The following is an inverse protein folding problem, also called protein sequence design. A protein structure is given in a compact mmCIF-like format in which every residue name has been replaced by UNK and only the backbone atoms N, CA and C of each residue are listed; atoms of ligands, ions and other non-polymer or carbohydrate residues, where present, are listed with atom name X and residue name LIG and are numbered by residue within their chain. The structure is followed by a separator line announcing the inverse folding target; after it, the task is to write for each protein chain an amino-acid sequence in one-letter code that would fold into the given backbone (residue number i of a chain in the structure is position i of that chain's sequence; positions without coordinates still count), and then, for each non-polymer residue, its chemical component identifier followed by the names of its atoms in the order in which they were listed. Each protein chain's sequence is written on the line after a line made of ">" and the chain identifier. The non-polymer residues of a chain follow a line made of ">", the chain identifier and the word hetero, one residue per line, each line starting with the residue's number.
data_IF_567035661687
#
_entry.id   IF_567035661687
#
_cell.length_a   1.000
_cell.length_b   1.000
_cell.length_c   1.000
_cell.angle_alpha   90.00
_cell.angle_beta   90.00
_cell.angle_gamma   90.00
#
_symmetry.space_group_name_H-M   'P 1'
#
loop_
_entity.id
_entity.type
_entity.pdbx_description
1 polymer ?
#
# COMPACT_ATOMS: atom_id res chain seq x y z
N UNK A 1 -14.13 -8.12 -2.73
CA UNK A 1 -13.64 -7.81 -0.99
C UNK A 1 -13.68 -6.42 -0.45
N UNK A 2 -13.94 -6.33 0.79
CA UNK A 2 -14.13 -4.72 1.16
C UNK A 2 -12.90 -3.79 1.19
N UNK A 3 -12.52 -2.56 0.70
CA UNK A 3 -11.92 -1.67 0.84
C UNK A 3 -10.79 -2.09 1.89
N UNK A 4 -11.90 -2.61 3.63
CA UNK A 4 -10.72 -2.59 4.50
C UNK A 4 -9.68 -4.26 4.70
N UNK A 5 -10.39 -4.75 3.34
CA UNK A 5 -9.99 -6.23 3.56
C UNK A 5 -9.02 -6.36 2.21
N UNK A 6 -9.02 -5.44 0.97
CA UNK A 6 -7.66 -4.98 0.56
C UNK A 6 -6.65 -4.23 1.07
N UNK A 7 -6.85 -3.65 2.18
CA UNK A 7 -5.96 -2.94 2.69
C UNK A 7 -5.11 -3.66 3.53
N UNK A 8 -5.44 -4.33 4.28
CA UNK A 8 -5.41 -5.56 5.03
C UNK A 8 -3.95 -6.57 4.26
N UNK A 9 -4.38 -6.64 3.22
CA UNK A 9 -3.84 -7.73 2.34
C UNK A 9 -2.40 -7.03 1.71
N UNK A 10 -2.66 -5.59 1.61
CA UNK A 10 -1.56 -5.06 1.21
C UNK A 10 -0.64 -5.23 2.15
N UNK A 11 -0.82 -4.69 3.87
CA UNK A 11 -0.08 -4.85 4.81
C UNK A 11 0.51 -6.49 4.61
N UNK A 12 -0.32 -7.62 4.81
CA UNK A 12 0.29 -8.80 4.75
C UNK A 12 1.57 -8.95 4.24
N UNK A 13 0.96 -8.34 2.75
CA UNK A 13 2.44 -8.61 1.87
C UNK A 13 3.42 -7.89 1.95
N UNK A 14 3.29 -6.53 2.00
CA UNK A 14 4.30 -5.49 2.62
C UNK A 14 5.51 -6.10 3.92
N UNK A 15 4.24 -6.41 5.24
CA UNK A 15 5.12 -7.02 5.95
C UNK A 15 6.27 -8.63 5.79
N UNK A 16 5.13 -9.48 5.04
CA UNK A 16 6.50 -11.18 4.77
C UNK A 16 7.23 -10.31 3.71
N UNK A 17 7.22 -9.35 2.46
CA UNK A 17 8.46 -8.93 2.15
C UNK A 17 9.67 -8.70 2.75
N UNK A 18 9.31 -7.59 3.64
CA UNK A 18 10.39 -6.99 4.73
C UNK A 18 10.76 -8.35 5.55
N UNK A 19 9.66 -9.22 6.33
CA UNK A 19 10.16 -10.43 7.35
C UNK A 19 11.08 -11.05 6.62
N UNK A 20 10.85 -11.60 5.17
CA UNK A 20 11.99 -12.14 4.00
C UNK A 20 13.28 -11.11 3.77
N UNK A 21 13.13 -10.44 4.08
CA UNK A 21 14.18 -9.72 3.53
C UNK A 21 14.26 -8.94 1.91
N UNK A 22 13.46 -9.34 1.00
CA UNK A 22 13.23 -9.26 -0.10
C UNK A 22 13.62 -7.61 -0.59
N UNK A 23 12.61 -6.88 0.30
CA UNK A 23 12.65 -5.26 0.84
C UNK A 23 13.53 -4.73 1.70
N UNK A 24 14.30 -3.52 1.74
CA UNK A 24 14.59 -2.40 2.20
C UNK A 24 13.49 -2.04 2.69
N UNK A 25 13.56 -1.12 4.41
CA UNK A 25 12.70 -0.66 4.65
C UNK A 25 12.06 0.53 3.63
N UNK A 26 12.05 1.16 3.02
CA UNK A 26 11.26 1.95 2.26
C UNK A 26 11.09 1.77 0.74
N UNK A 27 11.76 0.93 0.34
CA UNK A 27 12.70 0.06 -1.07
C UNK A 27 11.18 -0.26 -1.84
N UNK A 28 10.02 -0.13 -3.15
CA UNK A 28 9.42 -0.43 -3.97
C UNK A 28 8.06 0.06 -2.88
N UNK A 29 6.86 0.08 -4.01
CA UNK A 29 5.81 0.49 -3.91
C UNK A 29 4.78 -0.94 -4.04
N UNK A 30 3.56 -1.20 -2.92
CA UNK A 30 2.51 -2.33 -3.40
C UNK A 30 1.34 -1.44 -3.83
N UNK A 31 1.23 -2.10 -4.76
CA UNK A 31 -0.21 -0.98 -5.68
C UNK A 31 -1.09 -2.11 -5.91
N UNK A 32 -2.94 -2.36 -5.71
CA UNK A 32 -3.51 -3.05 -6.24
C UNK A 32 -4.91 -2.22 -7.10
N UNK A 33 -4.99 -2.61 -8.19
CA UNK A 33 -5.67 -2.16 -8.96
C UNK A 33 -7.34 -2.15 -8.73
N UNK A 34 -8.03 -1.18 -8.75
CA UNK A 34 -9.40 -1.18 -7.80
C UNK A 34 -10.65 -1.28 -9.04
N UNK A 35 -9.87 -0.07 -10.28
CA UNK A 35 -11.01 0.21 -11.54
C UNK A 35 -9.82 0.81 -12.13
N UNK A 36 -10.25 1.26 -13.56
CA UNK A 36 -9.63 1.80 -14.55
C UNK A 36 -9.02 3.08 -14.05
N UNK A 37 -9.34 4.01 -13.25
CA UNK A 37 -9.10 5.07 -12.19
C UNK A 37 -8.60 4.79 -11.30
N UNK A 38 -8.55 3.79 -10.35
CA UNK A 38 -8.28 3.61 -9.02
C UNK A 38 -7.38 2.82 -8.31
N UNK A 39 -6.27 3.20 -7.58
CA UNK A 39 -5.34 1.98 -7.00
C UNK A 39 -5.46 2.57 -5.19
N UNK A 40 -5.07 1.48 -4.60
CA UNK A 40 -4.45 1.73 -3.49
C UNK A 40 -3.18 1.11 -3.60
N UNK A 41 -2.46 1.77 -3.20
CA UNK A 41 -1.27 1.64 -2.72
C UNK A 41 -0.50 2.34 -1.22
N UNK A 42 0.81 1.38 -1.16
CA UNK A 42 1.42 1.79 0.08
C UNK A 42 2.31 3.15 0.18
N UNK A 43 2.13 4.56 1.08
CA UNK A 43 3.18 5.46 1.08
C UNK A 43 3.95 5.34 1.18
N UNK A 44 4.79 6.40 0.54
CA UNK A 44 6.12 6.95 0.88
C UNK A 44 6.81 7.00 2.17
N UNK A 45 7.98 6.16 2.07
CA UNK A 45 8.71 6.81 3.42
C UNK A 45 8.48 5.89 4.30
N UNK A 46 7.33 5.16 4.58
CA UNK A 46 6.72 4.11 5.43
C UNK A 46 7.45 2.64 5.18
N UNK A 47 8.10 2.46 6.12
CA UNK A 47 8.72 0.67 6.22
C UNK A 47 7.48 0.21 5.90
N UNK A 48 7.15 -1.09 5.25
CA UNK A 48 6.53 -2.11 4.77
C UNK A 48 6.64 -3.15 5.79
N UNK A 49 7.77 -2.92 7.41
CA UNK A 49 7.38 -3.86 7.93
C UNK A 49 6.70 -3.23 9.53
N UNK A 50 6.09 -2.07 9.19
CA UNK A 50 5.40 -1.32 9.87
C UNK A 50 3.82 -0.64 9.14
N UNK A 51 3.55 -1.43 8.29
CA UNK A 51 2.49 -0.75 8.00
C UNK A 51 1.31 -1.39 8.40
N UNK A 52 -0.20 -0.44 8.50
CA UNK A 52 -1.49 -0.91 8.86
C UNK A 52 -2.33 -0.02 7.88
N UNK A 53 -3.24 -0.70 7.77
CA UNK A 53 -4.48 -0.57 6.64
C UNK A 53 -5.17 1.03 7.08
N UNK A 54 -5.06 1.73 8.02
CA UNK A 54 -4.77 3.47 7.68
C UNK A 54 -3.91 4.00 7.11
N UNK A 55 -2.52 3.67 6.88
CA UNK A 55 -1.68 4.05 5.72
C UNK A 55 -1.67 4.35 4.52
N UNK A 56 -2.45 2.97 4.28
CA UNK A 56 -2.60 2.88 2.66
C UNK A 56 -3.94 4.07 1.83
N UNK A 57 -3.15 4.43 1.07
CA UNK A 57 -3.96 5.47 0.02
C UNK A 57 -4.69 5.15 -0.93
N UNK A 58 -5.15 5.68 -1.63
CA UNK A 58 -6.11 5.54 -2.43
C UNK A 58 -5.58 6.64 -3.42
N UNK A 59 -4.40 6.77 -4.87
CA UNK A 59 -4.22 7.31 -6.01
C UNK A 59 -5.54 7.20 -7.10
N UNK A 60 -5.06 8.13 -7.81
CA UNK A 60 -5.93 7.87 -9.53
C UNK A 60 -4.71 7.37 -10.62
N UNK A 61 -5.35 7.33 -11.67
CA UNK A 61 -4.43 6.60 -12.55
C UNK A 61 -3.03 7.52 -12.84
N UNK A 62 -3.06 8.94 -12.90
CA UNK A 62 -2.14 9.92 -12.64
C UNK A 62 -1.21 9.94 -11.56
N UNK A 63 -1.22 9.46 -10.42
CA UNK A 63 -0.73 9.77 -9.38
C UNK A 63 -0.93 10.45 -8.40
N UNK A 64 -2.29 11.00 -8.26
CA UNK A 64 -2.82 11.86 -7.48
C UNK A 64 -3.30 11.24 -6.53
N UNK A 65 -3.01 11.77 -4.98
CA UNK A 65 -3.86 11.18 -3.85
C UNK A 65 -5.37 11.71 -3.99
N UNK A 66 -6.21 10.63 -4.02
CA UNK A 66 -7.69 10.51 -3.88
C UNK A 66 -7.98 10.84 -2.42
N UNK A 67 -7.33 9.83 -1.71
CA UNK A 67 -8.02 8.96 -0.04
C UNK A 67 -6.59 8.98 0.60
N UNK A 68 -6.60 9.55 1.42
CA UNK A 68 -5.95 8.78 3.24
C UNK A 68 -4.88 9.96 3.04
N UNK A 69 -4.41 9.50 4.67
CA UNK A 69 -3.52 10.69 5.63
C UNK A 69 -2.43 11.08 5.27
N UNK A 70 -1.82 10.11 4.53
CA UNK A 70 -0.37 9.91 3.86
C UNK A 70 -0.16 10.29 2.51
#
# INVERSE_FOLDING_TARGET
>A
MTAEQIKQEICEVGHRLYDHGFVAANDGNISVKLNENEFYCTPTGVSKGSLTPDMIIKIDAEGNKIEGAL
#
